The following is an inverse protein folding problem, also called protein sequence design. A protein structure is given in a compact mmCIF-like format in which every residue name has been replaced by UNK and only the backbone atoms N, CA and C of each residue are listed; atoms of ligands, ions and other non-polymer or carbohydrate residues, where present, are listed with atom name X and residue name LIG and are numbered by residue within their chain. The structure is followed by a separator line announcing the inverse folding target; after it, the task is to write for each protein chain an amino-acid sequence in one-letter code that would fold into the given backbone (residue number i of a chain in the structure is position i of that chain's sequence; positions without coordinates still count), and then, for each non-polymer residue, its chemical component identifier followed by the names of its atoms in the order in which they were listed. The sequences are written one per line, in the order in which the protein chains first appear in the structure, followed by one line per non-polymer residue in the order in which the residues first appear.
data_IF_744275309016
#
_entry.id   IF_744275309016
#
_cell.length_a   1.000
_cell.length_b   1.000
_cell.length_c   1.000
_cell.angle_alpha   90.00
_cell.angle_beta   90.00
_cell.angle_gamma   90.00
#
_symmetry.space_group_name_H-M   'P 1'
#
loop_
_entity.id
_entity.type
_entity.pdbx_description
1 polymer ?
#
# COMPACT_ATOMS: atom_id res chain seq x y z
N UNK A 1 5.35 29.38 -9.67
CA UNK A 1 5.63 27.61 -10.32
C UNK A 1 5.12 26.74 -9.58
N UNK A 2 4.69 26.98 -8.40
CA UNK A 2 4.06 26.18 -7.23
C UNK A 2 2.07 26.35 -7.82
N UNK A 3 1.92 27.26 -8.39
CA UNK A 3 0.55 27.13 -8.93
C UNK A 3 0.09 27.14 -9.94
N UNK A 4 1.20 26.00 -11.00
CA UNK A 4 0.55 25.17 -11.88
C UNK A 4 0.07 24.21 -11.34
N UNK A 5 0.30 23.33 -10.44
CA UNK A 5 -0.67 21.92 -9.92
C UNK A 5 -1.91 22.67 -9.11
N UNK A 6 -1.80 23.72 -8.23
CA UNK A 6 -3.07 24.17 -7.25
C UNK A 6 -4.23 24.47 -8.76
N UNK A 7 -3.38 25.30 -9.88
CA UNK A 7 -4.43 25.55 -11.22
C UNK A 7 -5.05 23.99 -11.98
N UNK A 8 -3.81 23.02 -12.07
CA UNK A 8 -4.53 22.10 -12.68
C UNK A 8 -5.79 21.20 -11.74
N UNK A 9 -5.94 21.13 -10.61
CA UNK A 9 -6.53 20.82 -9.17
C UNK A 9 -7.58 21.53 -9.44
N UNK A 10 -7.49 22.83 -9.88
CA UNK A 10 -9.16 23.50 -9.70
C UNK A 10 -9.46 23.53 -10.97
N UNK A 11 -8.86 23.22 -12.12
CA UNK A 11 -9.68 23.25 -13.27
C UNK A 11 -10.07 21.53 -13.43
N UNK A 12 -9.75 20.61 -12.81
CA UNK A 12 -11.14 19.32 -12.86
C UNK A 12 -12.32 19.66 -11.77
N UNK A 13 -13.09 19.05 -13.08
CA UNK A 13 -14.84 19.85 -11.98
C UNK A 13 -14.60 18.44 -10.84
N UNK A 14 -14.03 17.66 -10.34
CA UNK A 14 -14.10 17.01 -9.11
C UNK A 14 -12.81 16.34 -9.11
N UNK A 15 -11.69 17.23 -8.60
CA UNK A 15 -10.36 16.67 -8.21
C UNK A 15 -10.57 15.58 -6.66
N UNK A 16 -9.47 14.79 -6.57
CA UNK A 16 -9.65 13.53 -5.40
C UNK A 16 -9.48 14.64 -4.58
N UNK A 17 -10.54 14.52 -3.30
CA UNK A 17 -9.82 14.85 -2.03
C UNK A 17 -8.16 14.32 -1.28
N UNK A 18 -7.47 16.20 -1.35
CA UNK A 18 -5.87 15.11 -0.84
C UNK A 18 -6.15 16.21 0.15
N UNK A 19 -4.90 15.36 1.16
CA UNK A 19 -4.63 16.17 2.49
C UNK A 19 -3.35 17.33 2.06
N UNK A 20 -3.12 18.02 3.34
CA UNK A 20 -2.15 19.00 2.96
C UNK A 20 -0.87 18.55 3.12
N UNK A 21 -0.46 17.40 3.60
CA UNK A 21 0.66 16.75 4.02
C UNK A 21 1.22 15.99 2.53
N UNK A 22 -0.09 15.32 2.34
CA UNK A 22 -0.44 14.88 0.01
C UNK A 22 0.13 15.71 -0.81
N UNK A 23 -0.58 17.06 -0.64
CA UNK A 23 -0.11 18.05 -1.92
C UNK A 23 0.99 18.64 -1.17
N UNK A 24 1.77 18.63 -0.14
CA UNK A 24 3.00 19.56 0.23
C UNK A 24 4.16 18.05 -0.40
N UNK A 25 4.24 16.48 -0.61
CA UNK A 25 4.47 15.90 -0.86
C UNK A 25 4.52 15.92 -2.50
N UNK A 26 3.59 15.95 -3.36
CA UNK A 26 3.28 16.31 -4.09
C UNK A 26 3.90 17.66 -4.92
N UNK A 27 3.66 18.66 -4.31
CA UNK A 27 4.68 19.99 -4.86
C UNK A 27 6.42 19.71 -4.49
N UNK A 28 6.78 18.45 -3.74
CA UNK A 28 8.00 18.47 -3.67
C UNK A 28 8.69 17.78 -4.84
N UNK A 29 7.91 16.61 -4.75
CA UNK A 29 7.74 15.66 -6.32
C UNK A 29 7.67 16.40 -7.75
N UNK A 30 6.63 17.00 -7.85
CA UNK A 30 6.57 18.26 -8.98
C UNK A 30 7.75 19.17 -8.96
N UNK A 31 8.18 19.54 -7.85
CA UNK A 31 9.27 20.99 -7.99
C UNK A 31 10.60 20.44 -8.92
N UNK A 32 10.78 19.19 -8.87
CA UNK A 32 11.88 18.80 -9.33
C UNK A 32 11.05 18.59 -11.30
N UNK A 33 10.25 18.73 -11.70
CA UNK A 33 9.96 18.26 -12.83
C UNK A 33 10.29 19.60 -13.34
N UNK A 34 10.29 19.65 -14.92
CA UNK A 34 10.67 21.35 -15.79
C UNK A 34 8.73 21.92 -16.10
N UNK A 35 8.16 20.77 -15.88
CA UNK A 35 6.86 21.19 -15.99
C UNK A 35 5.93 20.42 -15.63
N UNK A 36 4.34 20.27 -15.22
CA UNK A 36 2.95 19.56 -14.98
C UNK A 36 2.43 19.44 -16.63
N UNK A 37 1.96 18.55 -16.41
CA UNK A 37 0.73 18.50 -17.88
C UNK A 37 -0.06 17.30 -17.17
N UNK A 38 -1.35 18.03 -17.27
CA UNK A 38 -2.50 17.06 -17.10
C UNK A 38 -2.92 16.52 -18.52
N UNK A 39 -2.76 15.00 -18.23
CA UNK A 39 -3.21 14.72 -19.54
C UNK A 39 -4.37 13.96 -19.98
N UNK A 40 -4.80 14.67 -21.10
CA UNK A 40 -6.45 14.49 -21.81
C UNK A 40 -6.78 12.82 -22.06
N UNK A 41 -5.78 12.18 -22.00
CA UNK A 41 -5.84 10.31 -22.10
C UNK A 41 -5.86 10.13 -23.95
N UNK A 42 -5.26 11.31 -24.25
CA UNK A 42 -4.97 11.15 -26.15
C UNK A 42 -3.73 11.70 -26.41
N UNK A 43 -3.24 12.66 -26.13
CA UNK A 43 -1.98 13.92 -26.25
C UNK A 43 -0.60 13.05 -25.96
N UNK A 44 0.11 12.85 -26.64
CA UNK A 44 1.49 12.50 -26.73
C UNK A 44 2.18 13.59 -25.73
N UNK A 45 2.95 12.81 -24.82
CA UNK A 45 3.99 13.99 -23.51
C UNK A 45 5.34 13.80 -23.98
N UNK A 46 5.72 14.45 -24.73
CA UNK A 46 7.28 14.06 -25.36
C UNK A 46 8.38 15.23 -24.63
N UNK A 47 7.54 16.25 -23.35
CA UNK A 47 8.26 16.73 -22.90
C UNK A 47 9.29 16.44 -21.65
N UNK A 48 11.16 16.73 -21.75
CA UNK A 48 11.63 16.50 -21.43
C UNK A 48 11.61 16.65 -19.69
N UNK A 49 11.51 15.81 -18.74
CA UNK A 49 11.13 16.26 -17.47
C UNK A 49 10.14 16.66 -16.72
N UNK A 50 8.99 16.45 -17.92
CA UNK A 50 7.36 16.74 -17.26
C UNK A 50 6.69 15.32 -16.17
N UNK A 51 6.72 16.47 -15.25
CA UNK A 51 5.69 15.58 -14.15
C UNK A 51 3.95 15.22 -14.71
N UNK A 52 3.39 14.18 -15.07
CA UNK A 52 2.50 13.88 -16.01
C UNK A 52 1.45 13.23 -15.11
N UNK A 53 0.42 14.20 -14.75
CA UNK A 53 -1.11 13.61 -13.64
C UNK A 53 -1.59 13.08 -14.36
N UNK A 54 -2.42 12.13 -14.68
CA UNK A 54 -3.34 11.23 -15.04
C UNK A 54 -4.68 11.15 -13.96
N UNK A 55 -5.86 11.47 -14.35
CA UNK A 55 -6.76 11.31 -13.58
C UNK A 55 -7.75 10.39 -13.83
N UNK A 56 -7.39 9.88 -14.96
CA UNK A 56 -8.52 8.82 -15.71
C UNK A 56 -7.71 7.34 -16.18
N UNK A 57 -8.39 6.23 -15.86
CA UNK A 57 -7.76 5.47 -16.17
C UNK A 57 -8.06 4.94 -17.85
N UNK A 58 -7.04 4.27 -18.64
CA UNK A 58 -7.46 4.12 -19.62
C UNK A 58 -6.90 2.46 -20.30
N UNK A 59 -7.33 2.21 -21.41
CA UNK A 59 -7.55 0.76 -21.84
C UNK A 59 -6.61 0.81 -22.88
N UNK A 60 -5.64 -0.70 -22.63
CA UNK A 60 -4.37 -0.77 -23.05
C UNK A 60 -3.53 -0.14 -23.98
N UNK A 61 -4.12 -0.28 -24.80
CA UNK A 61 -3.88 0.56 -26.34
C UNK A 61 -3.64 1.98 -25.91
N UNK A 62 -4.24 3.28 -25.35
CA UNK A 62 -3.78 4.49 -24.90
C UNK A 62 -2.84 4.15 -23.66
N UNK A 63 -3.12 3.23 -22.59
CA UNK A 63 -1.34 2.86 -22.10
C UNK A 63 -0.67 2.63 -22.43
N UNK A 64 -0.09 1.83 -23.81
CA UNK A 64 0.58 2.09 -24.73
C UNK A 64 1.15 2.86 -25.32
N UNK A 65 0.23 3.72 -26.00
CA UNK A 65 0.50 4.91 -26.21
C UNK A 65 1.25 6.32 -25.17
N UNK A 66 1.12 6.26 -24.20
CA UNK A 66 1.05 6.81 -23.21
C UNK A 66 2.92 6.41 -23.06
N UNK A 67 2.88 5.51 -22.57
CA UNK A 67 4.20 5.01 -22.62
C UNK A 67 5.48 5.17 -23.74
N UNK A 68 5.29 4.45 -24.62
CA UNK A 68 5.89 5.04 -25.93
C UNK A 68 6.05 7.19 -26.52
N UNK A 69 5.14 7.65 -25.54
CA UNK A 69 5.33 9.31 -25.95
C UNK A 69 5.68 9.70 -24.68
N UNK A 70 6.17 8.76 -23.35
CA UNK A 70 6.69 9.51 -22.46
C UNK A 70 8.20 9.69 -22.67
N UNK A 71 8.73 11.19 -22.01
CA UNK A 71 10.19 11.30 -22.15
C UNK A 71 10.99 10.68 -21.17
N UNK A 72 12.28 9.91 -21.00
CA UNK A 72 12.71 8.54 -20.18
C UNK A 72 12.67 9.69 -18.98
N UNK A 73 12.66 10.36 -18.23
CA UNK A 73 12.91 11.33 -17.16
C UNK A 73 11.47 11.95 -16.89
N UNK A 74 10.54 11.62 -17.51
CA UNK A 74 9.13 12.31 -16.80
C UNK A 74 8.88 11.43 -15.71
N UNK A 75 7.70 11.93 -15.26
CA UNK A 75 7.03 11.15 -13.68
C UNK A 75 5.84 11.16 -14.00
N UNK A 76 5.47 10.07 -14.05
CA UNK A 76 3.70 9.92 -14.06
C UNK A 76 3.67 9.65 -12.31
N UNK A 77 2.10 10.64 -12.28
CA UNK A 77 1.51 10.84 -10.85
C UNK A 77 0.12 10.64 -10.87
N UNK A 78 -0.50 9.57 -10.10
CA UNK A 78 -1.78 9.21 -9.55
C UNK A 78 -2.12 9.61 -8.31
N UNK A 79 -3.40 10.26 -8.71
CA UNK A 79 -4.13 10.19 -7.50
C UNK A 79 -4.50 9.76 -6.34
N UNK A 80 -5.32 9.12 -7.04
CA UNK A 80 -6.31 7.96 -6.79
C UNK A 80 -5.69 6.19 -6.99
N UNK A 81 -4.35 6.26 -6.47
CA UNK A 81 -3.61 5.29 -6.83
C UNK A 81 -3.79 4.06 -6.28
N UNK A 82 -5.14 3.71 -5.52
CA UNK A 82 -5.61 2.45 -5.06
C UNK A 82 -6.50 2.06 -5.95
N UNK A 83 -6.58 2.93 -7.31
CA UNK A 83 -7.44 2.41 -8.21
C UNK A 83 -7.45 1.01 -9.26
N UNK A 84 -7.95 -0.11 -9.36
CA UNK A 84 -6.97 -1.10 -10.11
C UNK A 84 -7.04 -0.52 -11.02
N UNK A 85 -8.13 0.25 -11.74
CA UNK A 85 -8.02 0.32 -13.27
C UNK A 85 -6.92 1.19 -13.46
N UNK A 86 -5.71 1.39 -12.99
CA UNK A 86 -4.16 2.01 -12.97
C UNK A 86 -3.63 0.79 -12.98
N UNK A 87 -3.79 -0.31 -13.21
CA UNK A 87 -2.89 -1.18 -12.37
C UNK A 87 -2.32 -1.99 -13.93
N UNK A 88 -2.65 -1.72 -15.12
CA UNK A 88 -2.33 -1.72 -16.19
C UNK A 88 -1.01 -0.76 -16.73
N UNK A 89 -1.08 0.16 -16.15
CA UNK A 89 -0.31 1.77 -16.48
C UNK A 89 0.67 1.36 -15.33
N UNK A 90 0.45 1.14 -14.15
CA UNK A 90 1.74 0.99 -12.79
C UNK A 90 2.56 0.17 -13.54
N UNK A 91 1.75 -1.28 -13.74
CA UNK A 91 2.74 -2.85 -14.22
C UNK A 91 3.84 -2.87 -15.27
N UNK A 92 3.68 -1.05 -16.19
CA UNK A 92 4.52 -0.70 -17.26
C UNK A 92 5.86 0.16 -16.80
N UNK A 93 6.10 0.68 -15.54
CA UNK A 93 6.25 2.22 -15.40
C UNK A 93 7.24 1.27 -14.13
N UNK A 94 8.37 1.75 -14.32
CA UNK A 94 9.18 1.74 -12.34
C UNK A 94 8.58 2.66 -11.28
N UNK A 95 8.06 2.09 -10.34
CA UNK A 95 7.29 2.89 -8.83
C UNK A 95 8.97 3.29 -8.60
N UNK A 96 8.41 4.88 -8.44
CA UNK A 96 9.30 5.55 -7.97
C UNK A 96 8.99 5.65 -6.07
N UNK A 97 7.99 5.82 -5.88
CA UNK A 97 7.14 6.05 -4.64
C UNK A 97 5.50 5.95 -4.34
N UNK A 98 5.16 6.01 -3.01
CA UNK A 98 3.75 6.18 -2.70
C UNK A 98 3.34 7.28 -1.76
N UNK A 99 2.55 7.19 -1.45
CA UNK A 99 1.72 7.96 -0.07
C UNK A 99 0.15 7.47 0.68
N UNK A 100 0.24 7.20 1.45
CA UNK A 100 -0.70 6.80 2.53
C UNK A 100 -2.08 7.79 2.26
N UNK A 101 -3.40 7.34 2.84
CA UNK A 101 -4.13 7.99 3.24
C UNK A 101 -4.21 9.03 4.28
N UNK A 102 -4.51 10.27 4.28
CA UNK A 102 -4.95 11.42 5.08
C UNK A 102 -6.10 11.29 5.87
N UNK A 103 -6.95 10.32 5.63
CA UNK A 103 -7.93 10.15 6.86
C UNK A 103 -9.05 10.75 5.79
N UNK A 104 -10.36 11.64 6.49
CA UNK A 104 -11.62 11.84 5.76
C UNK A 104 -11.88 12.42 5.12
N UNK A 105 -10.74 13.70 5.08
CA UNK A 105 -10.79 14.48 4.31
C UNK A 105 -9.56 14.42 2.70
N UNK A 106 -8.90 13.61 3.13
CA UNK A 106 -7.74 12.86 2.34
C UNK A 106 -7.64 11.11 1.99
N UNK A 107 -9.03 10.13 1.52
CA UNK A 107 -8.99 9.23 1.85
C UNK A 107 -8.16 8.43 0.69
N UNK A 108 -7.83 9.31 -0.46
CA UNK A 108 -7.41 8.78 -1.37
C UNK A 108 -5.50 8.57 -1.19
N UNK A 109 -4.73 7.18 -2.08
CA UNK A 109 -3.32 7.41 -1.72
C UNK A 109 -3.16 7.97 -3.11
N UNK A 110 -1.38 8.31 -2.95
CA UNK A 110 -0.91 8.68 -4.37
C UNK A 110 0.28 8.07 -4.95
N UNK A 111 0.45 7.48 -5.79
CA UNK A 111 1.50 6.74 -6.64
C UNK A 111 2.66 7.74 -7.50
N UNK A 112 3.17 7.35 -7.92
CA UNK A 112 4.29 7.72 -8.64
C UNK A 112 5.35 7.03 -9.35
N UNK A 113 5.90 7.10 -10.66
CA UNK A 113 7.12 6.30 -11.31
C UNK A 113 6.90 7.10 -12.83
N UNK A 114 8.09 6.09 -13.24
CA UNK A 114 8.72 6.71 -14.72
C UNK A 114 8.91 5.66 -15.61
N UNK A 115 9.20 6.05 -16.38
CA UNK A 115 9.95 4.86 -17.50
C UNK A 115 11.41 4.40 -17.23
N UNK A 116 12.20 5.34 -16.86
CA UNK A 116 13.88 4.61 -15.99
C UNK A 116 13.28 4.22 -14.32
N UNK A 117 14.08 3.92 -13.74
CA UNK A 117 14.13 3.16 -11.99
C UNK A 117 15.03 4.53 -11.77
N UNK A 118 14.32 4.72 -10.47
CA UNK A 118 14.42 6.18 -9.79
C UNK A 118 15.77 6.22 -9.95
N UNK A 119 16.62 7.51 -9.75
CA UNK A 119 17.95 7.79 -9.77
C UNK A 119 18.77 9.12 -8.92
N UNK A 120 19.70 8.86 -8.05
CA UNK A 120 19.67 9.55 -7.06
C UNK A 120 20.06 11.34 -7.70
N UNK A 121 19.64 12.00 -7.40
CA UNK A 121 19.46 13.46 -7.87
C UNK A 121 20.86 13.94 -7.62
N UNK A 122 21.51 15.09 -8.36
CA UNK A 122 22.54 16.18 -8.25
C UNK A 122 22.11 16.44 -6.78
N UNK A 123 23.27 16.86 -5.77
CA UNK A 123 23.38 17.36 -4.29
C UNK A 123 24.48 17.50 -3.47
N UNK A 124 24.27 18.11 -2.54
CA UNK A 124 26.02 17.88 -1.55
C UNK A 124 25.42 17.02 -0.42
N UNK A 125 24.94 15.79 -0.54
CA UNK A 125 25.09 15.16 0.65
C UNK A 125 25.66 14.95 1.98
N UNK A 126 25.67 15.08 3.00
CA UNK A 126 26.77 14.90 4.54
C UNK A 126 25.97 13.60 4.42
N UNK A 127 27.45 12.65 5.27
CA UNK A 127 27.44 11.61 5.34
C UNK A 127 27.04 11.23 6.71
N UNK A 128 26.80 12.10 7.43
CA UNK A 128 26.72 12.07 8.86
C UNK A 128 25.16 12.44 8.80
N UNK A 129 24.32 12.77 8.21
CA UNK A 129 22.70 12.23 7.96
C UNK A 129 21.87 11.54 8.30
N UNK A 130 22.28 10.26 8.19
CA UNK A 130 22.06 9.08 7.95
C UNK A 130 23.39 8.21 8.73
N UNK A 131 22.65 7.68 10.48
CA UNK A 131 23.38 6.48 10.51
C UNK A 131 23.50 5.23 9.67
N UNK A 132 24.22 4.54 9.35
CA UNK A 132 24.05 3.25 8.61
C UNK A 132 24.15 2.00 9.50
N UNK A 133 23.31 1.42 9.71
CA UNK A 133 23.20 0.35 10.99
C UNK A 133 23.33 -2.01 10.43
N UNK A 134 24.19 -2.03 11.16
CA UNK A 134 23.75 -3.66 10.75
C UNK A 134 24.08 -4.30 12.44
N UNK A 135 23.77 -6.08 12.25
CA UNK A 135 23.98 -6.69 13.28
C UNK A 135 23.79 -8.15 13.04
N UNK A 136 24.44 -9.05 13.99
CA UNK A 136 25.18 -10.22 13.40
C UNK A 136 25.20 -11.33 14.70
N UNK A 137 24.96 -12.48 14.43
CA UNK A 137 24.55 -13.51 15.66
C UNK A 137 26.44 -14.27 15.31
N UNK A 138 26.66 -14.30 16.51
CA UNK A 138 27.87 -14.80 17.15
C UNK A 138 27.92 -16.16 16.58
N UNK A 139 27.33 -17.11 15.84
CA UNK A 139 27.67 -18.21 15.59
C UNK A 139 28.37 -18.13 14.06
N UNK A 140 28.45 -17.55 13.51
CA UNK A 140 29.39 -17.28 12.11
C UNK A 140 30.24 -17.54 12.32
N UNK A 141 31.12 -18.77 12.55
CA UNK A 141 33.23 -18.34 12.94
C UNK A 141 33.47 -17.82 12.04
N UNK A 142 34.33 -16.85 11.88
CA UNK A 142 35.35 -16.71 10.99
C UNK A 142 35.15 -15.99 10.22
N UNK A 143 34.73 -14.24 10.17
CA UNK A 143 35.34 -13.02 9.29
C UNK A 143 34.18 -12.38 8.59
N UNK A 144 33.14 -12.50 8.85
CA UNK A 144 32.59 -12.30 7.20
C UNK A 144 32.23 -10.33 8.05
N UNK A 145 31.70 -9.97 8.90
CA UNK A 145 31.92 -8.57 9.37
C UNK A 145 32.62 -7.27 8.51
N UNK A 146 33.89 -8.32 8.66
CA UNK A 146 34.82 -7.13 7.72
C UNK A 146 34.55 -6.59 6.78
N UNK A 147 33.60 -7.09 5.97
CA UNK A 147 33.39 -6.61 4.86
C UNK A 147 32.62 -5.38 4.36
N UNK A 148 31.25 -5.41 5.19
CA UNK A 148 30.10 -4.21 5.15
C UNK A 148 31.08 -3.27 5.95
N UNK A 149 31.78 -3.70 7.34
CA UNK A 149 32.28 -2.67 7.95
C UNK A 149 33.59 -1.72 7.42
N UNK A 150 34.55 -2.57 6.16
CA UNK A 150 35.76 -1.93 5.26
C UNK A 150 35.07 -1.12 5.02
N UNK A 151 33.52 -1.41 3.96
CA UNK A 151 33.14 -0.85 2.91
C UNK A 151 32.75 0.66 3.27
N UNK A 152 31.75 0.59 4.50
CA UNK A 152 31.08 1.64 5.15
C UNK A 152 32.56 2.76 5.83
N UNK A 153 33.22 2.23 5.95
CA UNK A 153 34.85 2.98 6.39
C UNK A 153 35.35 3.40 5.27
N UNK A 154 35.54 2.89 4.46
CA UNK A 154 35.95 2.80 3.08
C UNK A 154 35.17 4.59 2.35
N UNK A 155 33.79 4.42 2.46
CA UNK A 155 32.55 5.10 1.78
C UNK A 155 33.12 6.61 2.83
N UNK A 156 33.56 6.49 4.07
CA UNK A 156 33.45 7.15 5.15
C UNK A 156 31.66 7.69 5.63
N UNK A 157 31.22 6.71 5.78
CA UNK A 157 30.03 6.63 6.52
C UNK A 157 29.80 5.93 7.78
N UNK A 158 28.77 7.03 8.68
CA UNK A 158 29.25 6.90 9.62
C UNK A 158 28.00 5.87 9.95
N UNK A 159 28.71 4.62 10.87
CA UNK A 159 28.03 3.47 11.30
C UNK A 159 28.35 2.95 12.16
N UNK A 160 27.18 2.01 13.36
CA UNK A 160 27.07 1.02 14.08
C UNK A 160 26.97 0.00 14.06
N UNK A 161 27.58 -1.21 13.85
CA UNK A 161 27.67 -2.68 13.54
C UNK A 161 27.94 -3.31 14.65
N UNK A 162 26.86 -4.31 15.02
CA UNK A 162 27.03 -4.99 16.71
C UNK A 162 26.59 -6.13 16.59
N UNK A 163 27.72 -6.99 17.33
CA UNK A 163 27.15 -8.16 17.61
C UNK A 163 26.23 -9.01 18.65
N UNK A 164 24.88 -9.58 18.17
CA UNK A 164 23.81 -9.28 19.31
C UNK A 164 24.08 -11.45 19.43
N UNK A 165 24.47 -11.18 20.77
CA UNK A 165 24.72 -12.61 21.46
C UNK A 165 22.94 -13.46 22.00
N UNK A 166 23.09 -14.18 21.22
CA UNK A 166 21.64 -15.23 21.19
C UNK A 166 21.08 -15.48 22.93
N UNK A 167 21.63 -15.40 23.85
CA UNK A 167 21.84 -15.87 25.53
C UNK A 167 21.01 -14.17 26.12
N UNK A 168 21.33 -13.44 25.37
CA UNK A 168 20.61 -12.09 25.91
C UNK A 168 19.07 -12.67 26.44
N UNK A 169 19.04 -13.09 27.72
CA UNK A 169 17.47 -13.66 28.01
C UNK A 169 16.79 -12.58 28.02
N UNK A 170 15.94 -12.64 26.56
CA UNK A 170 14.02 -12.32 26.72
C UNK A 170 13.86 -12.25 24.92
N UNK A 171 15.04 -12.26 24.35
CA UNK A 171 13.91 -12.07 22.69
C UNK A 171 13.18 -13.71 22.76
N UNK A 172 12.17 -13.49 22.11
CA UNK A 172 11.71 -14.67 20.80
C UNK A 172 12.82 -14.90 19.79
N UNK A 173 13.14 -16.02 19.15
CA UNK A 173 13.88 -15.58 17.95
C UNK A 173 13.55 -15.41 16.76
N UNK A 174 12.54 -14.49 16.80
CA UNK A 174 12.59 -13.21 15.34
C UNK A 174 12.21 -11.83 15.90
N UNK A 175 12.68 -11.51 17.08
CA UNK A 175 12.58 -10.34 17.12
C UNK A 175 13.82 -9.51 17.27
N UNK A 176 14.92 -9.93 17.11
CA UNK A 176 16.43 -9.14 17.47
C UNK A 176 16.77 -7.79 16.62
N UNK A 177 15.98 -7.92 14.80
CA UNK A 177 16.84 -6.84 13.86
C UNK A 177 15.38 -5.65 13.90
N UNK A 178 14.04 -6.14 14.44
CA UNK A 178 13.63 -5.24 14.61
C UNK A 178 13.78 -4.41 15.87
N UNK A 179 14.07 -5.12 17.05
CA UNK A 179 14.34 -4.26 18.25
C UNK A 179 15.77 -3.62 18.28
N UNK A 180 16.41 -4.01 17.21
CA UNK A 180 17.89 -3.51 17.30
C UNK A 180 17.60 -1.84 16.20
N UNK A 181 16.77 -2.59 15.54
CA UNK A 181 16.82 -0.81 14.34
C UNK A 181 16.06 0.05 15.25
N UNK A 182 14.82 -0.07 15.89
CA UNK A 182 14.01 0.43 16.63
C UNK A 182 14.88 1.12 18.00
N UNK A 183 16.23 0.81 18.41
CA UNK A 183 17.27 1.35 19.38
C UNK A 183 18.02 1.84 19.28
N UNK A 184 18.38 1.76 18.01
CA UNK A 184 19.41 2.67 16.96
C UNK A 184 18.76 3.61 16.49
N UNK A 185 17.68 3.72 16.28
CA UNK A 185 16.38 5.21 15.74
C UNK A 185 16.34 5.87 17.10
N UNK A 186 15.97 5.36 18.00
CA UNK A 186 15.42 5.88 18.87
C UNK A 186 16.53 6.70 19.57
N UNK A 187 17.91 6.37 19.35
CA UNK A 187 19.22 6.70 20.19
C UNK A 187 20.02 7.86 19.19
N UNK A 188 19.93 7.05 17.69
CA UNK A 188 21.01 8.65 16.61
C UNK A 188 19.73 10.01 16.61
N UNK A 189 18.61 9.86 17.04
CA UNK A 189 17.83 11.10 16.44
C UNK A 189 17.74 11.57 15.36
N UNK A 190 18.42 10.48 14.46
CA UNK A 190 18.29 10.94 12.76
C UNK A 190 17.91 9.80 12.19
N UNK A 191 17.87 9.87 10.39
CA UNK A 191 17.33 8.79 9.89
C UNK A 191 18.30 7.26 10.40
N UNK A 192 18.02 5.91 9.99
CA UNK A 192 18.80 4.63 9.39
C UNK A 192 18.76 4.59 8.62
N UNK A 193 20.18 3.54 8.02
CA UNK A 193 19.49 2.48 7.25
C UNK A 193 20.10 1.05 7.67
N UNK A 194 19.35 0.69 7.41
CA UNK A 194 19.62 -1.04 7.76
C UNK A 194 20.07 -1.54 6.72
N UNK A 195 21.51 -2.25 6.96
CA UNK A 195 21.91 -3.37 6.01
C UNK A 195 22.06 -4.53 6.62
N UNK A 196 21.99 -5.62 5.96
CA UNK A 196 22.20 -6.99 6.54
C UNK A 196 24.13 -6.99 6.27
N UNK A 197 24.64 -7.48 8.21
CA UNK A 197 25.97 -7.71 7.42
C UNK A 197 26.70 -8.58 6.65
N UNK A 198 26.16 -9.43 6.16
CA UNK A 198 27.02 -10.33 5.17
C UNK A 198 27.21 -9.16 3.85
N UNK A 199 26.35 -8.16 3.42
CA UNK A 199 26.20 -7.58 2.47
C UNK A 199 27.39 -6.68 2.27
N UNK A 200 27.65 -6.18 0.89
CA UNK A 200 29.44 -5.69 0.15
C UNK A 200 28.57 -4.27 -0.26
N UNK A 201 28.61 -2.90 0.06
CA UNK A 201 28.72 -1.72 -0.52
C UNK A 201 29.86 -1.32 -1.72
N UNK A 202 28.86 -1.42 -2.96
CA UNK A 202 29.92 -0.76 -3.99
C UNK A 202 30.00 0.41 -4.30
N UNK A 203 28.77 1.00 -4.02
CA UNK A 203 28.34 2.42 -4.37
C UNK A 203 28.03 3.40 -3.04
N UNK A 204 27.94 4.49 -3.06
CA UNK A 204 27.49 4.86 -2.20
C UNK A 204 25.79 5.45 -2.00
N UNK A 205 25.18 4.81 -0.93
CA UNK A 205 23.52 4.69 -0.75
C UNK A 205 22.56 5.49 -0.21
N UNK A 206 22.94 6.78 -0.93
CA UNK A 206 21.99 8.31 -1.18
C UNK A 206 21.03 8.34 -1.51
N UNK A 207 20.38 7.37 -1.66
CA UNK A 207 18.70 7.42 -2.57
C UNK A 207 17.79 7.96 -1.59
N UNK A 208 17.50 7.47 -0.42
CA UNK A 208 16.72 7.71 0.46
C UNK A 208 16.77 9.16 1.15
N UNK A 209 17.86 9.76 1.48
CA UNK A 209 18.60 10.70 1.98
C UNK A 209 18.32 12.36 1.07
N UNK A 210 18.72 11.73 -0.56
CA UNK A 210 18.54 12.63 -1.42
C UNK A 210 16.82 13.04 -1.68
N UNK A 211 15.95 11.83 -1.09
CA UNK A 211 14.59 12.27 -1.50
C UNK A 211 13.41 12.85 -0.73
N UNK A 212 14.48 12.15 0.96
CA UNK A 212 13.60 12.94 2.17
C UNK A 212 12.16 12.34 2.49
N UNK A 213 12.12 11.08 2.09
CA UNK A 213 11.20 10.06 2.12
C UNK A 213 10.90 9.66 3.44
N UNK A 214 9.83 9.21 4.45
CA UNK A 214 9.72 8.31 5.67
C UNK A 214 10.05 7.22 5.82
N UNK A 215 10.29 6.48 4.89
CA UNK A 215 10.76 4.75 4.55
C UNK A 215 10.89 4.44 3.12
N UNK A 216 12.40 3.81 2.80
CA UNK A 216 12.11 3.45 1.36
C UNK A 216 12.77 1.64 1.90
N UNK A 217 12.70 1.17 0.68
CA UNK A 217 12.44 -0.55 0.48
C UNK A 217 13.15 -0.84 -1.08
N UNK A 218 13.82 -1.71 -1.25
CA UNK A 218 14.38 -2.70 -2.14
C UNK A 218 12.87 -3.30 -2.72
N UNK A 219 11.86 -3.31 -4.18
CA UNK A 219 10.88 -4.31 -4.06
C UNK A 219 11.79 -5.29 -5.36
N UNK A 220 11.65 -6.63 -4.91
CA UNK A 220 11.78 -7.06 -6.09
C UNK A 220 10.95 -7.36 -7.41
N UNK A 221 11.27 -7.68 -8.43
CA UNK A 221 10.26 -7.83 -9.61
C UNK A 221 8.94 -9.09 -9.28
N UNK A 222 9.15 -9.67 -8.40
CA UNK A 222 8.08 -10.50 -7.98
C UNK A 222 6.99 -9.54 -6.83
N UNK A 223 7.24 -8.34 -6.63
CA UNK A 223 6.53 -7.55 -5.61
C UNK A 223 7.01 -7.70 -4.21
N UNK A 224 7.78 -8.98 -3.85
CA UNK A 224 7.92 -8.71 -2.67
C UNK A 224 8.71 -7.74 -1.81
N UNK A 225 8.75 -7.27 -0.95
CA UNK A 225 9.74 -6.43 0.06
C UNK A 225 10.99 -6.90 0.66
N UNK A 226 12.28 -6.12 0.03
CA UNK A 226 12.98 -6.61 0.52
C UNK A 226 13.84 -6.32 2.14
N UNK A 227 14.05 -7.33 2.78
CA UNK A 227 14.68 -6.36 3.95
C UNK A 227 15.44 -6.45 4.77
N UNK A 228 16.74 -6.32 3.39
CA UNK A 228 18.17 -6.85 3.73
C UNK A 228 18.59 -5.18 3.75
N UNK A 229 17.65 -4.25 2.53
CA UNK A 229 18.11 -2.94 2.97
C UNK A 229 17.41 -2.24 3.21
N UNK A 230 16.98 -1.55 4.25
CA UNK A 230 15.94 -0.87 4.98
C UNK A 230 15.88 0.83 5.33
N UNK A 231 15.57 1.71 5.40
CA UNK A 231 15.78 3.05 5.23
C UNK A 231 14.36 3.97 5.95
N UNK A 232 14.82 3.94 7.49
CA UNK A 232 13.73 4.67 8.27
C UNK A 232 14.12 6.20 8.54
N UNK A 233 13.38 7.10 7.95
CA UNK A 233 13.45 8.41 8.70
C UNK A 233 13.20 9.16 9.96
N UNK A 234 13.48 9.98 10.47
CA UNK A 234 13.20 10.08 12.23
C UNK A 234 12.04 11.04 12.34
N UNK A 235 10.77 10.36 11.75
CA UNK A 235 9.21 10.88 11.75
C UNK A 235 8.22 10.07 12.58
N UNK A 236 7.41 10.43 12.95
CA UNK A 236 6.39 9.59 13.38
C UNK A 236 5.52 8.39 12.76
N UNK A 237 5.69 8.77 11.41
CA UNK A 237 5.42 7.60 10.54
C UNK A 237 5.75 6.42 10.41
N UNK A 238 7.72 6.88 10.54
CA UNK A 238 8.28 5.79 10.24
C UNK A 238 8.20 5.01 11.74
N UNK A 239 8.05 5.53 12.32
CA UNK A 239 7.98 5.44 14.02
C UNK A 239 6.45 4.52 13.73
N UNK A 240 5.49 4.61 13.50
CA UNK A 240 4.61 4.07 13.63
C UNK A 240 4.83 2.66 12.57
N UNK A 241 5.02 2.87 11.51
CA UNK A 241 5.54 1.48 10.80
C UNK A 241 6.23 0.81 11.44
N UNK A 242 7.68 1.11 12.32
CA UNK A 242 8.47 -0.01 13.19
C UNK A 242 7.29 -0.45 14.34
N UNK A 243 6.45 0.23 14.80
CA UNK A 243 5.57 -0.30 15.72
C UNK A 243 4.77 -1.30 15.40
N UNK A 244 4.66 -1.20 14.41
CA UNK A 244 3.31 -1.91 13.56
C UNK A 244 4.22 -3.21 13.28
N UNK A 245 5.60 -3.06 13.00
CA UNK A 245 6.24 -4.10 12.73
C UNK A 245 6.83 -5.04 13.66
N UNK A 246 7.11 -4.40 14.77
CA UNK A 246 7.01 -5.25 15.46
C UNK A 246 6.18 -5.92 16.49
N UNK A 247 5.37 -5.58 16.45
CA UNK A 247 3.83 -6.16 16.96
C UNK A 247 3.69 -6.89 16.00
N UNK A 248 3.50 -6.97 15.08
CA UNK A 248 3.13 -8.00 14.33
C UNK A 248 4.87 -9.66 14.32
N UNK A 249 5.52 -8.89 14.23
CA UNK A 249 6.79 -9.81 14.53
C UNK A 249 6.96 -10.19 15.93
N UNK A 250 6.47 -9.79 16.61
CA UNK A 250 5.89 -10.39 18.42
C UNK A 250 4.81 -11.57 18.07
N UNK A 251 3.96 -11.12 17.10
CA UNK A 251 2.78 -12.10 17.71
C UNK A 251 2.75 -13.51 16.37
N UNK A 252 3.33 -13.47 15.33
CA UNK A 252 3.75 -14.21 14.72
C UNK A 252 5.07 -14.40 14.37
N UNK A 253 5.98 -14.67 14.57
CA UNK A 253 7.34 -15.31 14.78
C UNK A 253 8.05 -16.48 13.85
N UNK A 254 6.74 -17.04 13.50
CA UNK A 254 6.67 -18.39 12.41
C UNK A 254 6.28 -17.95 11.11
N UNK A 255 6.30 -16.83 10.56
CA UNK A 255 6.00 -15.41 9.84
C UNK A 255 7.23 -14.94 8.89
N UNK A 256 7.34 -15.43 7.70
CA UNK A 256 8.71 -14.46 6.47
C UNK A 256 8.98 -12.90 7.32
N UNK A 257 9.92 -12.40 7.82
CA UNK A 257 10.33 -11.15 7.96
C UNK A 257 10.27 -10.37 6.87
N UNK A 258 9.80 -10.70 5.82
CA UNK A 258 9.54 -9.60 4.38
C UNK A 258 8.03 -9.56 4.35
N UNK A 259 7.22 -10.77 4.57
CA UNK A 259 5.81 -11.13 4.81
C UNK A 259 5.29 -9.39 5.93
N UNK A 260 5.94 -9.77 7.06
CA UNK A 260 5.77 -9.62 8.46
C UNK A 260 5.93 -7.14 7.97
N UNK A 261 7.09 -7.25 7.96
CA UNK A 261 7.43 -5.83 7.14
C UNK A 261 5.92 -5.60 6.11
N UNK A 262 5.58 -5.92 4.88
CA UNK A 262 4.69 -5.66 4.10
C UNK A 262 3.56 -5.30 4.92
N UNK A 263 2.88 -6.80 5.57
CA UNK A 263 1.88 -6.21 6.32
C UNK A 263 1.79 -4.91 7.15
N UNK A 264 2.78 -4.82 7.90
CA UNK A 264 2.89 -3.73 8.67
C UNK A 264 2.94 -2.02 7.59
N UNK A 265 3.33 -2.54 6.82
CA UNK A 265 3.31 -1.45 5.52
C UNK A 265 2.14 -1.18 5.31
N UNK A 266 1.70 -2.20 4.70
CA UNK A 266 -0.26 -1.59 4.18
C UNK A 266 -0.77 -1.09 5.10
N UNK A 267 -0.47 -2.01 6.50
CA UNK A 267 -1.84 -1.37 7.58
C UNK A 267 -0.86 -0.07 8.02
N UNK A 268 0.41 0.52 8.00
CA UNK A 268 0.55 1.70 8.06
C UNK A 268 -0.24 2.74 6.96
N UNK A 269 0.20 2.59 5.60
CA UNK A 269 -0.37 3.23 4.46
C UNK A 269 -1.45 3.24 4.65
N UNK A 270 -2.44 2.56 5.03
CA UNK A 270 -4.23 2.57 5.29
C UNK A 270 -4.76 3.59 6.40
N UNK A 271 -3.54 3.63 7.16
CA UNK A 271 -3.89 4.62 8.05
C UNK A 271 -3.33 6.38 8.48
N UNK A 272 -2.29 6.07 7.95
CA UNK A 272 -1.35 7.46 7.88
C UNK A 272 -0.62 7.25 6.17
N UNK A 273 -0.46 9.06 6.24
CA UNK A 273 0.59 9.85 5.29
C UNK A 273 1.60 9.27 5.32
N UNK A 274 2.34 8.07 4.91
CA UNK A 274 3.62 7.49 5.10
C UNK A 274 4.31 7.31 4.10
N UNK A 275 5.17 8.93 3.10
CA UNK A 275 5.57 8.45 2.25
C UNK A 275 7.03 7.71 2.02
N UNK A 276 6.60 6.87 0.95
CA UNK A 276 7.20 5.48 0.96
C UNK A 276 8.18 5.35 -0.54
N UNK A 277 9.35 5.54 -0.12
CA UNK A 277 10.15 5.30 -1.46
C UNK A 277 10.31 3.86 -2.57
N UNK A 278 10.21 3.23 -3.37
CA UNK A 278 10.78 1.92 -3.92
C UNK A 278 12.38 2.15 -4.65
N UNK A 279 12.84 1.69 -4.00
CA UNK A 279 14.45 1.50 -4.21
C UNK A 279 14.85 0.51 -5.67
N UNK A 280 15.55 1.30 -7.02
CA UNK A 280 15.59 0.42 -7.59
C UNK A 280 16.32 -0.62 -7.53
N UNK A 281 16.18 -1.99 -8.25
CA UNK A 281 16.62 -3.41 -8.56
C UNK A 281 18.32 -3.37 -8.78
N UNK A 282 18.97 -1.63 -9.47
CA UNK A 282 20.21 -1.22 -9.00
C UNK A 282 20.68 -1.15 -7.43
N UNK A 283 19.71 -1.29 -6.56
CA UNK A 283 20.07 -0.61 -5.02
C UNK A 283 20.57 -1.67 -3.92
N UNK A 284 19.50 -3.07 -4.60
CA UNK A 284 20.25 -4.47 -4.09
C UNK A 284 19.63 -5.32 -4.89
N UNK A 285 21.08 -6.15 -4.83
CA UNK A 285 21.34 -7.43 -5.78
C UNK A 285 21.93 -8.07 -5.29
N UNK A 286 21.46 -9.41 -5.54
CA UNK A 286 22.37 -11.27 -5.01
C UNK A 286 23.66 -11.35 -6.07
N UNK A 287 24.92 -11.22 -5.28
CA UNK A 287 26.04 -11.62 -5.98
C UNK A 287 26.06 -12.89 -6.71
N UNK A 288 24.95 -13.72 -6.80
CA UNK A 288 25.25 -14.68 -8.12
C UNK A 288 24.80 -14.45 -9.69
N UNK A 289 23.95 -13.24 -9.68
CA UNK A 289 24.14 -12.52 -10.99
C UNK A 289 25.49 -11.64 -11.44
N UNK A 290 26.44 -11.62 -12.20
CA UNK A 290 27.44 -10.68 -12.64
C UNK A 290 27.70 -9.53 -12.13
N UNK A 291 28.00 -9.17 -11.25
CA UNK A 291 27.85 -7.65 -10.90
C UNK A 291 27.96 -6.89 -11.77
N UNK A 292 26.86 -5.91 -12.07
CA UNK A 292 26.61 -4.22 -13.08
C UNK A 292 27.66 -3.57 -11.88
N UNK A 293 28.32 -2.52 -13.42
CA UNK A 293 29.20 -1.21 -12.50
C UNK A 293 28.03 -0.54 -11.65
N UNK A 294 27.28 -0.46 -11.78
CA UNK A 294 25.72 0.44 -11.38
C UNK A 294 25.02 0.03 -9.87
N UNK A 295 25.37 -1.01 -9.60
CA UNK A 295 25.07 -1.71 -8.96
C UNK A 295 25.35 -0.88 -7.02
N UNK A 296 24.16 -0.92 -6.11
CA UNK A 296 24.67 -0.39 -4.77
C UNK A 296 25.00 -1.08 -3.75
N UNK A 297 24.47 -1.92 -2.94
CA UNK A 297 24.45 -3.09 -2.72
C UNK A 297 24.21 -4.50 -2.84
N UNK A 298 25.55 -4.95 -2.48
CA UNK A 298 25.81 -6.52 -2.98
C UNK A 298 25.70 -7.83 -2.50
N UNK A 299 24.46 -8.13 -2.42
CA UNK A 299 23.92 -9.25 -1.27
C UNK A 299 24.72 -10.65 -1.21
N UNK A 300 25.15 -11.07 -0.75
CA UNK A 300 26.09 -12.33 -0.27
C UNK A 300 24.96 -13.38 -0.52
N UNK A 301 25.38 -14.64 -1.38
CA UNK A 301 24.57 -15.52 -1.63
C UNK A 301 23.73 -16.34 -0.76
N UNK A 302 24.76 -16.16 -0.07
CA UNK A 302 24.14 -17.16 1.51
C UNK A 302 22.66 -16.06 2.41
N UNK A 303 22.28 -15.53 1.56
CA UNK A 303 21.21 -14.90 2.09
C UNK A 303 19.66 -15.36 2.22
N UNK A 304 19.17 -15.93 3.34
CA UNK A 304 18.28 -17.77 3.30
C UNK A 304 17.04 -16.82 2.85
N UNK A 305 16.58 -17.40 1.94
CA UNK A 305 15.81 -16.95 0.95
C UNK A 305 14.64 -18.42 1.36
N UNK A 306 15.93 -19.68 2.31
CA UNK A 306 14.96 -20.30 2.09
C UNK A 306 14.14 -20.75 3.56
N UNK A 307 13.53 -19.90 4.03
CA UNK A 307 12.51 -19.35 5.17
C UNK A 307 11.31 -20.73 4.57
N UNK A 308 10.63 -22.11 5.58
CA UNK A 308 10.32 -22.94 5.06
C UNK A 308 8.54 -22.61 4.24
N UNK A 309 8.52 -21.18 5.02
CA UNK A 309 6.75 -20.83 4.17
C UNK A 309 7.29 -19.55 3.27
N UNK A 310 8.42 -19.32 2.80
CA UNK A 310 8.85 -18.48 1.52
C UNK A 310 8.06 -18.25 0.55
N UNK A 311 7.60 -19.33 0.20
CA UNK A 311 7.00 -19.74 -1.13
C UNK A 311 5.95 -19.99 -0.54
N UNK A 312 4.82 -19.74 0.17
CA UNK A 312 3.74 -19.84 0.95
C UNK A 312 3.50 -18.06 0.92
N UNK A 313 4.34 -16.99 1.76
CA UNK A 313 4.46 -15.83 1.56
C UNK A 313 4.40 -15.11 0.31
N UNK A 314 5.77 -15.30 -0.79
CA UNK A 314 5.73 -15.01 -1.75
C UNK A 314 4.29 -14.67 -2.49
N UNK A 315 3.62 -16.02 -2.71
CA UNK A 315 2.19 -16.49 -2.97
C UNK A 315 0.86 -15.19 -2.71
N UNK A 316 1.50 -15.01 -1.18
CA UNK A 316 0.30 -14.18 -0.63
C UNK A 316 0.47 -12.36 -0.74
N UNK A 317 1.80 -12.33 -1.11
CA UNK A 317 2.56 -11.23 -1.49
C UNK A 317 2.25 -10.69 -3.34
N UNK A 318 2.29 -11.56 -4.15
CA UNK A 318 2.47 -11.66 -5.15
C UNK A 318 0.94 -11.24 -5.67
N UNK A 319 -0.71 -11.38 -5.32
CA UNK A 319 -0.94 -11.66 -3.70
C UNK A 319 -1.35 -10.07 -3.11
N UNK A 320 -1.55 -9.02 -3.68
CA UNK A 320 -1.93 -8.15 -3.09
C UNK A 320 -2.86 -7.01 -3.62
N UNK A 321 -3.69 -7.51 -4.75
CA UNK A 321 -3.58 -6.07 -5.88
C UNK A 321 -2.65 -5.34 -6.16
N UNK A 322 -1.52 -5.43 -6.04
CA UNK A 322 -0.55 -6.42 -6.92
C UNK A 322 0.07 -7.59 -6.25
N UNK A 323 -1.51 -8.42 -6.68
CA UNK A 323 -2.51 -8.92 -7.21
C UNK A 323 -3.40 -10.10 -6.91
N UNK A 324 -3.50 -10.62 -5.93
CA UNK A 324 -4.32 -11.28 -4.87
C UNK A 324 -3.59 -13.69 -5.18
N UNK A 325 -3.54 -13.93 -3.98
CA UNK A 325 -4.80 -13.98 -3.16
C UNK A 325 -3.95 -13.68 -1.56
N UNK A 326 -4.82 -13.56 -0.87
CA UNK A 326 -6.53 -14.31 -0.52
C UNK A 326 -6.72 -12.83 0.65
N UNK A 327 -8.44 -12.70 0.78
CA UNK A 327 -8.78 -11.43 1.33
C UNK A 327 -8.40 -10.24 0.95
N UNK A 328 -9.34 -9.28 0.88
CA UNK A 328 -9.03 -7.68 0.15
C UNK A 328 -8.26 -7.52 1.43
N UNK A 329 -7.01 -5.97 1.21
CA UNK A 329 -6.55 -4.97 2.18
C UNK A 329 -7.43 -4.21 2.08
N UNK A 330 -7.48 -3.48 3.59
CA UNK A 330 -8.76 -2.65 3.82
C UNK A 330 -7.39 -1.74 2.80
N UNK A 331 -8.17 -0.44 1.87
CA UNK A 331 -7.36 0.60 1.39
C UNK A 331 -7.54 1.63 2.07
N UNK A 332 -8.82 2.19 2.95
CA UNK A 332 -8.45 3.21 4.48
C UNK A 332 -9.22 2.71 5.04
N UNK A 333 -8.32 2.86 6.70
CA UNK A 333 -9.35 2.42 7.69
C UNK A 333 -8.99 3.73 8.80
N UNK A 334 -10.24 3.88 9.35
CA UNK A 334 -10.96 5.07 10.11
C UNK A 334 -11.41 4.81 11.24
N UNK A 335 -10.91 5.47 12.26
CA UNK A 335 -11.20 5.30 13.42
C UNK A 335 -12.49 6.59 13.94
N UNK A 336 -13.25 5.65 14.61
CA UNK A 336 -14.78 6.06 15.22
C UNK A 336 -14.37 7.15 16.71
N UNK A 337 -15.22 7.75 17.17
CA UNK A 337 -14.83 8.41 18.59
C UNK A 337 -14.81 7.32 19.18
N UNK A 338 -14.23 7.45 20.64
CA UNK A 338 -13.69 6.67 21.48
C UNK A 338 -14.83 6.31 22.27
N UNK A 339 -14.91 5.02 22.87
CA UNK A 339 -16.14 4.11 23.40
C UNK A 339 -16.94 3.71 22.10
N UNK A 340 -16.71 3.60 20.91
CA UNK A 340 -17.05 2.97 20.10
C UNK A 340 -17.54 1.76 20.10
N UNK A 341 -18.42 0.65 19.58
CA UNK A 341 -18.54 -0.48 19.12
C UNK A 341 -18.15 -1.21 18.27
N UNK A 342 -17.30 -2.28 18.57
CA UNK A 342 -16.70 -3.32 16.88
C UNK A 342 -16.24 -1.93 15.51
N UNK A 343 -16.32 -3.17 14.84
CA UNK A 343 -15.54 -2.55 12.94
C UNK A 343 -16.95 -2.30 12.13
N UNK A 344 -17.24 -1.73 11.22
CA UNK A 344 -17.53 -2.18 10.07
C UNK A 344 -16.86 -2.08 8.87
N UNK A 345 -16.72 -3.01 8.13
CA UNK A 345 -16.18 -3.34 7.22
C UNK A 345 -17.25 -2.74 5.48
N UNK A 346 -16.76 -1.94 5.06
CA UNK A 346 -17.58 -1.54 3.99
C UNK A 346 -16.82 -1.98 2.40
N UNK A 347 -17.35 -2.79 1.71
CA UNK A 347 -17.27 -3.69 0.30
C UNK A 347 -17.79 -2.73 -0.39
N UNK A 348 -16.82 -2.02 -1.52
CA UNK A 348 -17.01 -1.30 -2.48
C UNK A 348 -17.34 -2.86 -3.68
N UNK A 349 -17.67 -3.12 -4.39
CA UNK A 349 -17.82 -4.35 -5.61
C UNK A 349 -18.30 -3.62 -7.25
N UNK A 350 -17.73 -4.03 -7.69
CA UNK A 350 -17.64 -3.97 -9.32
C UNK A 350 -16.72 -2.82 -9.54
N UNK A 351 -15.95 -2.94 -9.25
CA UNK A 351 -15.08 -1.41 -9.60
C UNK A 351 -14.12 -1.37 -11.13
N UNK A 352 -14.42 -2.14 -11.42
CA UNK A 352 -13.72 -2.69 -12.89
C UNK A 352 -14.74 -2.09 -13.89
N UNK A 353 -15.86 -2.11 -13.78
CA UNK A 353 -16.82 -1.50 -13.90
C UNK A 353 -17.40 -0.33 -13.93
N UNK A 354 -16.76 0.37 -13.03
CA UNK A 354 -16.73 2.17 -13.12
C UNK A 354 -15.90 2.55 -13.49
N UNK A 355 -16.12 4.04 -13.79
CA UNK A 355 -14.58 5.11 -13.87
C UNK A 355 -13.91 5.50 -12.54
N UNK A 356 -12.46 5.65 -12.97
CA UNK A 356 -11.84 6.44 -11.50
C UNK A 356 -12.60 7.19 -10.54
N UNK A 357 -13.82 8.17 -11.44
CA UNK A 357 -14.40 9.30 -10.71
C UNK A 357 -15.16 8.47 -9.83
N UNK A 358 -16.20 7.58 -10.69
CA UNK A 358 -17.09 7.30 -9.47
C UNK A 358 -16.30 6.49 -8.58
N UNK A 359 -15.40 5.62 -8.57
CA UNK A 359 -14.69 4.88 -7.69
C UNK A 359 -14.04 5.75 -6.46
N UNK A 360 -13.99 7.06 -6.65
CA UNK A 360 -13.47 7.93 -6.05
C UNK A 360 -14.61 8.47 -5.31
N UNK A 361 -15.72 9.00 -5.95
CA UNK A 361 -16.59 9.25 -5.31
C UNK A 361 -17.59 8.23 -4.45
N UNK A 362 -17.25 7.23 -4.40
CA UNK A 362 -17.69 5.95 -3.61
C UNK A 362 -16.89 5.91 -2.27
N UNK A 363 -15.85 5.99 -2.39
CA UNK A 363 -14.92 6.17 -1.32
C UNK A 363 -14.60 7.78 -0.67
N UNK A 364 -14.99 8.44 -1.15
CA UNK A 364 -15.02 10.02 -0.48
C UNK A 364 -16.66 10.15 0.46
N UNK A 365 -17.54 9.17 -0.35
CA UNK A 365 -19.27 9.12 0.62
C UNK A 365 -19.21 8.44 1.44
N UNK A 366 -18.19 7.39 1.42
CA UNK A 366 -18.37 6.46 2.48
C UNK A 366 -17.49 6.94 3.76
N UNK A 367 -16.12 7.69 3.19
CA UNK A 367 -15.52 8.25 4.16
C UNK A 367 -16.05 9.80 5.01
N UNK A 368 -16.78 10.69 4.15
CA UNK A 368 -17.32 11.33 4.57
C UNK A 368 -18.51 10.91 5.51
N UNK A 369 -19.51 10.34 5.21
CA UNK A 369 -20.80 9.60 5.97
C UNK A 369 -20.25 8.73 7.33
N UNK A 370 -19.25 8.46 7.70
CA UNK A 370 -18.31 7.31 8.97
C UNK A 370 -17.95 8.96 9.77
N UNK A 371 -17.21 9.71 8.91
CA UNK A 371 -16.91 10.93 9.71
C UNK A 371 -17.89 11.96 10.32
N UNK A 372 -19.03 11.76 9.59
CA UNK A 372 -20.39 12.72 9.92
C UNK A 372 -21.30 12.11 11.47
N UNK A 373 -21.27 10.63 10.79
CA UNK A 373 -22.04 9.83 12.02
C UNK A 373 -21.55 8.35 12.16
N UNK A 374 -20.63 7.84 12.57
CA UNK A 374 -20.13 6.74 12.79
C UNK A 374 -21.41 5.24 13.38
N UNK A 375 -22.61 6.16 13.70
CA UNK A 375 -23.48 4.81 14.34
C UNK A 375 -23.04 4.09 15.61
N UNK A 376 -21.77 4.89 16.15
CA UNK A 376 -21.31 4.28 17.37
C UNK A 376 -20.18 3.06 16.84
N UNK A 377 -20.03 2.91 15.60
CA UNK A 377 -18.81 1.94 15.65
C UNK A 377 -17.44 2.85 15.77
N UNK A 378 -16.40 1.76 16.27
CA UNK A 378 -15.07 2.45 16.73
C UNK A 378 -13.98 2.75 15.51
N UNK A 379 -14.56 1.46 13.91
CA UNK A 379 -14.17 1.71 13.07
C UNK A 379 -14.33 0.88 12.23
N UNK A 380 -13.98 1.88 10.70
CA UNK A 380 -14.55 1.57 9.89
C UNK A 380 -13.60 1.19 8.67
N UNK A 381 -13.53 -0.18 7.88
CA UNK A 381 -13.00 -0.61 7.17
C UNK A 381 -13.12 -0.41 5.45
N UNK A 382 -12.22 0.54 4.30
CA UNK A 382 -12.59 0.43 3.35
C UNK A 382 -12.10 -0.29 2.48
N UNK A 383 -13.02 -1.21 2.10
CA UNK A 383 -12.32 -2.37 0.99
C UNK A 383 -12.88 -2.29 -0.77
N UNK A 384 -12.42 -2.37 -1.07
CA UNK A 384 -12.30 -2.36 -2.86
C UNK A 384 -12.42 -3.72 -3.26
N UNK A 385 -13.19 -4.31 -4.07
CA UNK A 385 -13.70 -5.29 -4.84
C UNK A 385 -14.05 -5.19 -6.38
N UNK A 386 -13.20 -6.10 -6.69
CA UNK A 386 -13.41 -6.11 -8.49
C UNK A 386 -13.70 -7.36 -9.32
N UNK A 387 -13.70 -8.73 -8.53
CA UNK A 387 -14.19 -10.11 -8.99
C UNK A 387 -14.81 -10.81 -7.68
N UNK A 388 -15.51 -11.53 -7.97
CA UNK A 388 -16.89 -11.95 -6.93
C UNK A 388 -15.86 -12.60 -5.87
N UNK A 389 -14.56 -13.65 -6.19
CA UNK A 389 -13.95 -14.14 -4.78
C UNK A 389 -12.83 -13.41 -4.02
N UNK A 390 -12.84 -11.93 -4.55
CA UNK A 390 -13.05 -11.06 -3.44
C UNK A 390 -14.37 -10.39 -2.47
N UNK A 391 -14.85 -10.32 -3.42
CA UNK A 391 -16.29 -9.78 -2.26
C UNK A 391 -16.43 -11.70 -1.39
N UNK A 392 -16.60 -12.35 -2.11
CA UNK A 392 -16.77 -13.64 -1.16
C UNK A 392 -15.36 -13.45 -0.13
N UNK A 393 -14.84 -13.53 -0.02
CA UNK A 393 -13.51 -13.64 0.83
C UNK A 393 -13.44 -12.39 1.97
N UNK A 394 -14.04 -11.59 1.83
CA UNK A 394 -14.38 -10.36 3.09
C UNK A 394 -15.79 -11.52 3.62
N UNK A 395 -17.17 -11.47 3.42
CA UNK A 395 -17.90 -12.17 3.55
C UNK A 395 -17.72 -13.02 4.38
N UNK A 396 -16.43 -13.74 4.42
CA UNK A 396 -15.79 -15.29 4.92
C UNK A 396 -15.10 -15.30 6.42
N UNK A 397 -14.54 -13.77 7.00
CA UNK A 397 -14.38 -12.99 7.79
C UNK A 397 -15.09 -13.09 9.35
N UNK A 398 -15.32 -14.10 10.06
CA UNK A 398 -16.35 -14.65 10.72
C UNK A 398 -15.97 -13.70 12.47
N UNK A 399 -15.25 -11.99 11.92
CA UNK A 399 -14.71 -11.50 13.03
C UNK A 399 -15.59 -11.21 13.58
N UNK A 400 -16.81 -11.02 14.23
CA UNK A 400 -18.22 -10.09 14.75
C UNK A 400 -18.13 -8.40 13.90
N UNK A 401 -17.71 -8.52 12.91
CA UNK A 401 -17.39 -7.13 11.75
C UNK A 401 -19.00 -6.93 10.95
N UNK A 402 -19.44 -6.09 11.03
CA UNK A 402 -20.54 -5.41 10.34
C UNK A 402 -19.86 -5.40 8.72
N UNK A 403 -20.22 -6.14 8.07
CA UNK A 403 -19.86 -5.93 6.27
C UNK A 403 -21.87 -4.94 5.42
N UNK A 404 -21.28 -3.85 5.20
CA UNK A 404 -21.86 -3.16 4.44
C UNK A 404 -21.74 -3.29 2.92
N UNK A 405 -22.19 -4.07 2.25
CA UNK A 405 -21.75 -4.37 0.59
C UNK A 405 -22.57 -3.07 -0.43
N UNK A 406 -22.25 -2.17 -1.21
CA UNK A 406 -22.23 -1.38 -1.80
C UNK A 406 -21.84 -1.12 -2.97
N UNK A 407 -22.31 -1.32 -4.15
CA UNK A 407 -21.66 -0.98 -5.63
C UNK A 407 -20.81 0.69 -5.88
N UNK A 408 -20.14 1.19 -7.09
CA UNK A 408 -20.11 2.31 -7.28
C UNK A 408 -21.05 3.22 -7.64
N UNK A 409 -22.07 2.48 -8.18
CA UNK A 409 -23.90 3.26 -8.48
C UNK A 409 -24.05 3.60 -7.10
N UNK A 410 -24.17 2.74 -6.40
CA UNK A 410 -25.37 3.29 -4.83
C UNK A 410 -23.91 4.04 -4.15
N UNK A 411 -24.99 5.51 -3.68
CA UNK A 411 -24.38 6.02 -3.07
C UNK A 411 -24.62 5.49 -1.45
N UNK A 412 -23.64 5.59 -0.77
CA UNK A 412 -23.63 5.33 0.97
C UNK A 412 -24.68 7.19 1.08
N UNK A 413 -25.76 6.82 1.96
CA UNK A 413 -26.07 7.85 2.41
C UNK A 413 -25.65 8.65 3.81
N UNK A 414 -25.01 9.73 3.90
CA UNK A 414 -24.76 10.61 5.23
C UNK A 414 -24.78 9.17 6.76
N UNK A 415 -26.11 9.45 6.69
CA UNK A 415 -27.00 8.48 7.90
C UNK A 415 -26.97 6.94 7.83
N UNK A 416 -26.42 6.45 6.96
CA UNK A 416 -26.66 5.01 6.85
C UNK A 416 -25.90 4.48 8.09
N UNK A 417 -25.00 4.24 8.71
CA UNK A 417 -24.35 4.18 9.77
C UNK A 417 -25.29 4.16 11.23
N UNK A 418 -26.12 5.28 11.72
CA UNK A 418 -26.96 5.48 12.64
C UNK A 418 -28.34 4.82 12.05
N UNK A 419 -28.58 4.70 11.08
CA UNK A 419 -29.76 3.58 10.54
C UNK A 419 -29.45 2.04 10.78
N UNK A 420 -28.69 1.33 10.71
CA UNK A 420 -27.51 0.42 11.28
C UNK A 420 -28.05 -0.21 12.70
N UNK A 421 -27.97 1.05 13.34
CA UNK A 421 -27.85 1.34 15.03
C UNK A 421 -29.51 0.85 15.41
N UNK A 422 -30.63 1.57 14.89
CA UNK A 422 -31.37 1.31 14.91
C UNK A 422 -32.36 0.11 14.16
N UNK A 423 -31.99 -0.62 13.70
CA UNK A 423 -31.96 -2.29 12.95
C UNK A 423 -31.48 -2.91 14.31
N UNK A 424 -30.69 -2.72 14.67
CA UNK A 424 -30.09 -3.76 15.73
C UNK A 424 -30.61 -3.27 16.96
N UNK A 425 -31.51 -2.05 17.37
CA UNK A 425 -32.14 -1.92 18.65
C UNK A 425 -33.74 -2.87 18.25
N UNK A 426 -34.18 -2.69 17.15
CA UNK A 426 -35.21 -3.34 16.77
C UNK A 426 -35.10 -4.98 17.02
N UNK A 427 -34.27 -5.66 16.37
CA UNK A 427 -34.32 -7.23 16.31
C UNK A 427 -33.89 -7.53 17.93
N UNK A 428 -33.06 -6.90 18.38
CA UNK A 428 -32.62 -7.26 20.23
C UNK A 428 -33.97 -7.08 21.22
N UNK A 429 -34.88 -6.37 21.04
CA UNK A 429 -35.98 -5.85 21.15
C UNK A 429 -37.46 -6.95 21.08
N UNK A 430 -36.96 -7.98 19.64
CA UNK A 430 -37.86 -8.39 19.43
C UNK A 430 -37.76 -10.11 19.61
N UNK A 431 -36.45 -10.33 20.10
CA UNK A 431 -36.10 -11.52 20.35
C UNK A 431 -36.91 -12.17 21.83
N UNK A 432 -37.44 -13.12 21.26
CA UNK A 432 -38.07 -13.78 22.86
C UNK A 432 -37.35 -15.09 23.29
N UNK A 433 -37.14 -14.99 24.73
CA UNK A 433 -36.19 -15.82 25.16
C UNK A 433 -37.01 -16.89 24.84
N UNK A 434 -36.31 -18.17 24.09
CA UNK A 434 -35.83 -19.56 23.93
C UNK A 434 -35.54 -20.89 22.94
N UNK A 435 -34.57 -21.69 23.14
CA UNK A 435 -34.97 -22.88 22.38
C UNK A 435 -34.29 -22.71 20.67
N UNK A 436 -32.95 -24.09 21.12
CA UNK A 436 -32.84 -24.30 19.90
C UNK A 436 -33.12 -24.75 18.67
N UNK A 437 -32.85 -24.49 17.58
CA UNK A 437 -32.73 -25.06 16.11
C UNK A 437 -31.89 -24.60 15.22
N UNK A 438 -31.72 -25.25 14.21
CA UNK A 438 -30.54 -24.69 13.51
C UNK A 438 -31.33 -24.27 12.10
N UNK A 439 -30.68 -23.67 11.31
CA UNK A 439 -31.01 -22.86 9.82
C UNK A 439 -31.20 -21.44 9.67
N UNK A 440 -30.59 -20.80 8.24
CA UNK A 440 -30.84 -19.59 8.18
C UNK A 440 -30.75 -18.17 8.59
N UNK A 441 -29.48 -18.24 8.35
CA UNK A 441 -29.28 -16.18 8.26
C UNK A 441 -29.73 -15.64 6.85
N UNK A 442 -30.34 -14.59 7.20
CA UNK A 442 -30.46 -13.66 5.92
C UNK A 442 -29.41 -13.13 5.38
N UNK A 443 -29.24 -13.66 3.31
CA UNK A 443 -28.62 -13.05 3.10
C UNK A 443 -29.47 -12.19 1.74
N UNK A 444 -29.04 -10.87 1.55
CA UNK A 444 -29.56 -10.28 0.10
C UNK A 444 -30.79 -9.49 0.43
N UNK A 445 -30.84 -8.05 0.16
CA UNK A 445 -31.24 -7.06 0.28
C UNK A 445 -32.07 -6.93 -1.32
N UNK A 446 -32.66 -7.91 -2.25
CA UNK A 446 -33.37 -6.88 -3.64
C UNK A 446 -34.53 -6.31 -3.43
N UNK A 447 -34.64 -4.91 -3.87
CA UNK A 447 -35.65 -4.00 -3.97
C UNK A 447 -36.63 -4.63 -5.33
N UNK A 448 -38.14 -5.14 -5.04
CA UNK A 448 -38.49 -4.61 -5.83
C UNK A 448 -40.05 -4.12 -5.06
N UNK A 449 -40.35 -3.27 -5.94
CA UNK A 449 -40.88 -2.63 -6.93
C UNK A 449 -42.46 -3.41 -7.74
N UNK A 450 -43.30 -2.21 -7.21
CA UNK A 450 -44.53 -3.04 -7.42
C UNK A 450 -45.07 -2.89 -8.96
N UNK A 451 -45.50 -4.29 -9.81
CA UNK A 451 -46.19 -4.39 -10.52
C UNK A 451 -46.81 -5.85 -10.76
N UNK A 452 -48.17 -5.55 -10.61
CA UNK A 452 -48.99 -6.16 -10.70
C UNK A 452 -49.51 -7.13 -12.45
N UNK A 453 -48.97 -8.12 -12.59
CA UNK A 453 -49.52 -8.92 -14.06
C UNK A 453 -50.94 -9.72 -14.07
N UNK A 454 -51.74 -8.83 -14.92
CA UNK A 454 -52.88 -8.98 -16.02
C UNK A 454 -52.95 -10.76 -16.22
N UNK A 455 -53.66 -11.75 -15.98
CA UNK A 455 -53.15 -12.96 -16.28
C UNK A 455 -53.83 -13.30 -17.50
N UNK A 456 -53.75 -12.95 -19.10
CA UNK A 456 -54.14 -13.58 -20.35
C UNK A 456 -53.42 -14.78 -20.56
N UNK A 457 -53.87 -16.17 -20.32
CA UNK A 457 -53.33 -17.11 -21.11
C UNK A 457 -54.30 -16.64 -22.60
N UNK A 458 -53.42 -17.79 -23.65
CA UNK A 458 -53.57 -19.32 -24.02
C UNK A 458 -52.43 -19.58 -24.62
N UNK A 459 -52.29 -21.00 -23.89
CA UNK A 459 -51.80 -22.56 -25.04
C UNK A 459 -51.14 -21.94 -26.27
N UNK A 460 -50.09 -22.57 -26.49
CA UNK A 460 -49.61 -23.40 -27.61
C UNK A 460 -48.85 -24.44 -27.39
N UNK A 461 -49.52 -25.98 -27.64
CA UNK A 461 -48.27 -26.92 -27.44
C UNK A 461 -47.07 -27.29 -28.97
N UNK A 462 -46.17 -27.70 -27.95
CA UNK A 462 -45.30 -28.82 -28.92
C UNK A 462 -45.09 -28.71 -30.41
N UNK A 463 -44.16 -28.75 -30.72
CA UNK A 463 -43.75 -29.77 -32.23
C UNK A 463 -42.35 -29.59 -32.38
N UNK A 464 -41.22 -30.71 -32.05
CA UNK A 464 -40.06 -30.97 -33.00
C UNK A 464 -40.38 -31.52 -34.46
N UNK A 465 -39.69 -31.05 -35.65
CA UNK A 465 -38.77 -32.22 -36.32
C UNK A 465 -38.38 -31.54 -37.36
N UNK A 466 -36.64 -31.64 -37.35
CA UNK A 466 -35.63 -31.67 -38.57
C UNK A 466 -36.43 -31.39 -39.78
N UNK A 467 -35.91 -30.93 -40.73
CA UNK A 467 -34.88 -30.59 -41.61
C UNK A 467 -34.07 -29.43 -41.80
#
# INVERSE_FOLDING_TARGET
MNDSLDDILRQHARPPRLGALQLACLRQVTSRCHGIVDWDGVSAVSQPGAAVIVFEATHAVRVQALIEALHENAIVILLVGESPAFDGLKSKLHAHGSLGAEGADAPHQVWWGGVKPLTVPTGLYRKQDTLFISSFESSDIQGEDAGLTADLKRLGLDHVVTQISPNCSKARQGTSKVDFIIEQWSQACRPVFWIDAQARLANLPLLPQALGCDFAVNRRPNGVMNTGALFFHQTERAEALLDIWRRLTCSHPNLPESFLLDQAWALTNAQREIETVWLPDTYWRKDDVKPRIDSTILAHACNNDDHPLEKFAEQMQLGRRFGRHQAPEAHLVMKGAAGGHGLITIVIRDILAGSTTDIAESVEAAAAAFAADNGGFSQMEIVLCGWDDEVRSVLQIEDYAWTLMTDVSERLRPNCFSSLKRRRARHDLHAPESSLSSDSFPIGLALDSDHQPDSGLPDRTRRCRTN
#
